data_IF_629188256317
#
_entry.id   IF_629188256317
#
_cell.length_a   1.000
_cell.length_b   1.000
_cell.length_c   1.000
_cell.angle_alpha   90.00
_cell.angle_beta   90.00
_cell.angle_gamma   90.00
#
_symmetry.space_group_name_H-M   'P 1'
#
loop_
_entity.id
_entity.type
_entity.pdbx_description
1 polymer ?
#
# COMPACT_ATOMS: atom_id res chain seq x y z
N UNK A 1 16.51 -13.10 -2.48
CA UNK A 1 17.64 -12.58 -3.30
C UNK A 1 18.79 -11.91 -2.86
N UNK A 2 19.99 -12.32 -3.10
CA UNK A 2 21.53 -11.65 -2.20
C UNK A 2 22.04 -10.83 -3.71
N UNK A 3 21.38 -9.62 -3.46
CA UNK A 3 21.90 -8.78 -3.95
C UNK A 3 22.72 -7.63 -3.36
N UNK A 4 23.96 -6.98 -3.53
CA UNK A 4 24.61 -5.91 -3.06
C UNK A 4 23.37 -4.77 -3.28
N UNK A 5 23.51 -3.82 -2.41
CA UNK A 5 22.49 -2.54 -2.33
C UNK A 5 22.44 -2.23 -3.12
N UNK A 6 23.84 -1.72 -3.73
CA UNK A 6 23.86 -0.99 -5.20
C UNK A 6 22.92 -1.64 -6.13
N UNK A 7 22.92 -2.98 -6.87
CA UNK A 7 22.23 -3.69 -7.47
C UNK A 7 21.06 -3.87 -7.45
N UNK A 8 20.44 -3.66 -5.70
CA UNK A 8 18.97 -3.67 -5.27
C UNK A 8 18.51 -2.01 -5.90
N UNK A 9 18.81 -1.16 -5.71
CA UNK A 9 18.76 0.31 -6.01
C UNK A 9 18.54 0.79 -7.43
N UNK A 10 19.61 -0.17 -8.30
CA UNK A 10 19.91 -0.14 -9.64
C UNK A 10 18.60 -0.83 -10.24
N UNK A 11 17.99 -2.12 -9.62
CA UNK A 11 16.79 -2.52 -10.26
C UNK A 11 15.65 -2.15 -10.06
N UNK A 12 15.66 -1.54 -9.07
CA UNK A 12 14.73 -0.65 -8.74
C UNK A 12 13.87 0.20 -9.49
N UNK A 13 15.32 1.24 -9.43
CA UNK A 13 15.64 2.56 -10.43
C UNK A 13 15.00 1.73 -11.96
N UNK A 14 15.45 0.63 -12.45
CA UNK A 14 15.55 0.49 -13.79
C UNK A 14 13.96 0.24 -13.93
N UNK A 15 13.74 -1.03 -13.42
CA UNK A 15 11.85 -1.41 -13.20
C UNK A 15 10.96 -0.82 -12.54
N UNK A 16 11.24 -0.13 -11.39
CA UNK A 16 10.17 0.54 -10.97
C UNK A 16 9.69 -0.58 -9.96
N UNK A 17 10.08 -1.86 -9.80
CA UNK A 17 9.45 -2.37 -8.45
C UNK A 17 10.50 -3.43 -8.35
N UNK A 18 10.69 -4.47 -6.98
CA UNK A 18 11.47 -5.83 -6.71
C UNK A 18 10.71 -6.68 -6.36
N UNK A 19 10.30 -7.65 -6.57
CA UNK A 19 9.55 -8.39 -5.88
C UNK A 19 10.43 -10.22 -6.60
N UNK A 20 10.21 -11.38 -5.41
CA UNK A 20 9.88 -11.14 -4.31
C UNK A 20 10.75 -10.77 -3.18
N UNK A 21 10.49 -10.12 -2.15
CA UNK A 21 11.77 -9.70 -1.06
C UNK A 21 11.05 -10.39 0.03
N UNK A 22 12.37 -10.97 1.08
CA UNK A 22 12.10 -11.18 2.23
C UNK A 22 10.93 -10.02 3.36
N UNK A 23 9.74 -10.01 3.96
CA UNK A 23 9.18 -8.95 4.75
C UNK A 23 9.39 -9.32 6.24
N UNK A 24 8.72 -10.42 6.93
CA UNK A 24 8.06 -10.81 8.39
C UNK A 24 8.52 -12.16 8.36
N UNK A 25 8.44 -12.85 7.52
CA UNK A 25 8.48 -14.48 7.34
C UNK A 25 6.88 -14.98 7.46
N UNK A 26 7.44 -16.23 7.51
CA UNK A 26 5.87 -17.07 7.33
C UNK A 26 5.59 -17.38 8.94
N UNK A 27 5.65 -17.70 9.42
CA UNK A 27 5.28 -17.39 11.20
C UNK A 27 4.57 -16.24 11.66
N UNK A 28 5.14 -14.88 11.26
CA UNK A 28 4.36 -13.87 11.72
C UNK A 28 3.38 -13.46 10.73
N UNK A 29 3.22 -14.03 9.14
CA UNK A 29 2.26 -14.07 8.39
C UNK A 29 1.10 -14.56 8.99
N UNK A 30 1.41 -16.03 9.49
CA UNK A 30 0.44 -17.16 10.01
C UNK A 30 -0.49 -16.48 10.81
N UNK A 31 0.32 -15.78 12.24
CA UNK A 31 -0.31 -14.94 13.44
C UNK A 31 -1.01 -13.66 12.65
N UNK A 32 -0.44 -12.56 12.01
CA UNK A 32 -1.54 -11.79 11.20
C UNK A 32 -2.32 -12.30 10.96
N UNK A 33 -2.41 -13.70 10.34
CA UNK A 33 -3.65 -13.78 9.40
C UNK A 33 -4.74 -14.13 10.26
N UNK A 34 -4.18 -14.98 11.67
CA UNK A 34 -4.92 -15.89 12.55
C UNK A 34 -5.76 -14.50 13.08
N UNK A 35 -5.32 -13.27 13.49
CA UNK A 35 -6.05 -12.06 13.93
C UNK A 35 -6.55 -11.27 13.22
N UNK A 36 -6.51 -11.49 11.65
CA UNK A 36 -7.36 -10.75 10.61
C UNK A 36 -8.70 -11.76 10.72
N UNK A 37 -8.73 -13.09 11.05
CA UNK A 37 -9.85 -13.85 10.59
C UNK A 37 -10.55 -13.66 12.32
N UNK A 38 -10.11 -13.31 13.02
CA UNK A 38 -10.86 -13.12 14.66
C UNK A 38 -11.57 -12.24 14.27
N UNK A 39 -10.92 -10.91 13.72
CA UNK A 39 -11.48 -9.80 13.80
C UNK A 39 -12.59 -9.83 12.49
N UNK A 40 -12.29 -10.88 11.81
CA UNK A 40 -13.80 -10.95 10.70
C UNK A 40 -14.47 -11.89 10.64
N UNK A 41 -14.62 -12.99 12.11
CA UNK A 41 -15.52 -13.85 12.53
C UNK A 41 -16.53 -12.84 13.36
N UNK A 42 -15.91 -11.79 13.89
CA UNK A 42 -16.92 -10.85 14.58
C UNK A 42 -17.84 -9.67 13.51
N UNK A 43 -17.38 -9.70 12.54
CA UNK A 43 -17.64 -8.80 11.30
C UNK A 43 -18.59 -9.61 9.84
N UNK A 44 -19.04 -10.24 11.09
CA UNK A 44 -19.91 -11.34 9.56
C UNK A 44 -19.10 -11.86 8.19
N UNK A 45 -17.72 -12.30 9.12
CA UNK A 45 -16.89 -12.90 7.78
C UNK A 45 -15.94 -12.32 7.23
N UNK A 46 -15.89 -10.82 6.94
CA UNK A 46 -15.39 -9.89 6.32
C UNK A 46 -14.68 -8.88 7.33
N UNK A 47 -13.51 -8.15 6.97
CA UNK A 47 -13.20 -7.42 7.41
C UNK A 47 -13.60 -5.70 7.20
N UNK A 48 -13.74 -4.82 8.68
CA UNK A 48 -15.04 -3.96 8.89
C UNK A 48 -14.17 -2.86 7.65
N UNK A 49 -15.44 -2.45 6.86
CA UNK A 49 -14.63 -1.19 5.74
C UNK A 49 -14.45 -0.42 6.26
N UNK A 50 -15.08 0.32 7.54
CA UNK A 50 -14.47 1.28 8.06
C UNK A 50 -13.10 1.63 8.11
N UNK A 51 -12.57 0.25 8.82
CA UNK A 51 -10.91 0.03 9.11
C UNK A 51 -10.28 -0.76 7.63
N UNK A 52 -10.83 -0.25 6.59
CA UNK A 52 -10.08 -1.05 5.55
C UNK A 52 -9.01 0.12 4.94
N UNK A 53 -9.12 1.32 5.62
CA UNK A 53 -7.56 2.29 5.65
C UNK A 53 -7.48 2.34 6.84
N UNK A 54 -5.76 2.95 6.99
CA UNK A 54 -5.12 2.88 8.21
C UNK A 54 -5.46 1.82 9.65
N UNK A 55 -5.89 0.43 9.18
CA UNK A 55 -5.81 -0.19 10.48
C UNK A 55 -4.90 -0.53 11.17
N UNK A 56 -3.82 0.00 10.81
CA UNK A 56 -2.45 0.11 11.97
C UNK A 56 -3.15 0.88 13.54
N UNK A 57 -3.57 2.03 12.85
CA UNK A 57 -4.34 3.11 13.97
C UNK A 57 -5.34 2.02 15.20
N UNK A 58 -5.45 1.04 15.08
CA UNK A 58 -6.78 0.21 15.55
C UNK A 58 -6.26 -1.04 16.27
N UNK A 59 -5.07 -1.32 15.14
CA UNK A 59 -4.82 -2.79 15.48
C UNK A 59 -3.26 -3.05 15.45
N UNK A 60 -2.89 -2.93 17.06
CA UNK A 60 -1.33 -3.48 17.01
C UNK A 60 -0.84 -4.11 16.45
N UNK A 61 -0.94 -5.03 16.03
CA UNK A 61 -0.51 -5.99 15.32
C UNK A 61 0.35 -5.85 13.68
N UNK A 62 -0.83 -4.34 13.24
CA UNK A 62 -0.46 -3.57 11.91
C UNK A 62 0.58 -2.80 12.04
N UNK A 63 0.46 -2.33 13.30
CA UNK A 63 1.58 -1.13 13.74
C UNK A 63 2.96 -1.83 13.84
N UNK A 64 2.70 -3.09 14.71
CA UNK A 64 4.28 -3.87 14.61
C UNK A 64 4.67 -4.00 13.23
N UNK A 65 3.76 -4.70 12.54
CA UNK A 65 4.65 -4.69 10.88
C UNK A 65 5.09 -3.73 9.78
N UNK A 66 4.32 -2.87 10.38
CA UNK A 66 4.60 -1.46 9.47
C UNK A 66 5.80 -0.89 10.34
N UNK A 67 6.53 -0.92 11.12
CA UNK A 67 7.59 -0.72 11.74
C UNK A 67 8.74 -2.26 11.40
N UNK A 68 8.31 -2.98 10.73
CA UNK A 68 9.03 -4.91 11.06
C UNK A 68 10.68 -4.01 10.59
N UNK A 69 11.70 -4.80 11.00
CA UNK A 69 13.07 -3.85 10.62
C UNK A 69 13.20 -4.46 9.51
N UNK A 70 13.27 -6.15 8.50
CA UNK A 70 13.01 -6.30 7.29
C UNK A 70 12.72 -5.56 6.36
N UNK A 71 11.47 -4.82 6.71
CA UNK A 71 10.22 -4.30 5.53
C UNK A 71 11.47 -3.04 5.48
N UNK A 72 11.32 -2.19 6.63
CA UNK A 72 12.04 -1.03 7.17
C UNK A 72 13.67 -0.53 6.20
N UNK A 73 14.43 -1.84 6.60
CA UNK A 73 15.58 -2.04 6.01
C UNK A 73 15.59 -2.11 3.86
N UNK A 74 14.91 -2.80 3.59
CA UNK A 74 14.54 -3.06 2.22
C UNK A 74 13.97 -1.20 1.80
N UNK A 75 13.10 -0.72 2.56
CA UNK A 75 12.07 0.87 2.03
C UNK A 75 13.71 1.91 2.21
N UNK A 76 14.42 1.53 2.89
CA UNK A 76 15.15 2.89 3.57
C UNK A 76 16.72 2.36 2.63
N UNK A 77 17.11 1.83 2.40
CA UNK A 77 17.32 1.45 0.67
C UNK A 77 17.37 2.39 -0.38
N UNK A 78 15.86 2.30 -0.46
CA UNK A 78 15.16 3.22 -1.79
C UNK A 78 14.57 4.81 -0.93
N UNK A 79 14.84 5.19 -0.20
CA UNK A 79 14.00 6.04 0.54
C UNK A 79 15.00 6.79 0.91
N UNK A 80 16.04 6.61 2.24
CA UNK A 80 17.00 6.95 2.93
C UNK A 80 16.60 6.56 4.50
N UNK A 81 17.20 7.30 5.75
CA UNK A 81 16.66 6.47 6.76
C UNK A 81 15.49 7.48 7.68
N UNK A 82 15.52 8.39 6.84
CA UNK A 82 13.76 8.96 7.82
C UNK A 82 12.53 8.68 7.24
N UNK A 83 11.86 7.53 7.40
CA UNK A 83 10.77 6.90 6.72
C UNK A 83 9.51 7.44 7.70
N UNK A 84 7.99 7.79 7.00
CA UNK A 84 7.05 7.59 7.31
C UNK A 84 6.62 6.66 6.81
N UNK A 85 5.24 5.80 7.51
CA UNK A 85 3.99 5.28 6.71
C UNK A 85 2.96 6.57 6.77
N UNK A 86 2.64 6.62 5.60
CA UNK A 86 1.44 7.41 5.04
C UNK A 86 0.25 7.10 5.51
N UNK A 87 0.23 5.79 4.70
CA UNK A 87 -1.15 5.37 5.19
C UNK A 87 -0.98 3.23 5.03
N UNK A 88 -2.02 2.48 5.62
CA UNK A 88 -2.00 1.01 4.82
C UNK A 88 -3.59 1.04 4.20
N UNK A 89 -3.35 0.02 3.69
CA UNK A 89 -4.67 -0.95 3.31
C UNK A 89 -4.98 -2.19 2.82
N UNK A 90 -6.06 -2.76 3.31
CA UNK A 90 -6.04 -3.92 2.94
C UNK A 90 -6.59 -4.63 1.20
N UNK A 91 -6.28 -5.43 0.73
CA UNK A 91 -6.38 -5.40 -0.33
C UNK A 91 -6.95 -7.25 -0.40
N UNK A 92 -8.04 -7.94 0.21
CA UNK A 92 -8.72 -9.34 0.32
C UNK A 92 -9.52 -9.30 -0.80
N UNK A 93 -9.04 -10.95 -1.02
CA UNK A 93 -10.17 -11.50 -2.48
C UNK A 93 -10.43 -12.63 -2.05
N UNK A 94 -11.66 -12.70 -1.86
CA UNK A 94 -12.17 -13.94 -1.32
C UNK A 94 -12.57 -14.88 -2.82
N UNK A 95 -12.61 -16.36 -2.49
CA UNK A 95 -13.08 -17.04 -4.03
C UNK A 95 -14.41 -16.71 -4.70
N UNK A 96 -14.19 -16.32 -6.11
CA UNK A 96 -15.22 -15.78 -6.47
C UNK A 96 -16.26 -14.53 -6.70
N UNK A 97 -15.57 -13.73 -5.18
CA UNK A 97 -15.97 -12.34 -5.68
C UNK A 97 -15.54 -11.28 -6.79
N UNK A 98 -15.35 -11.61 -7.70
CA UNK A 98 -15.26 -10.94 -8.66
C UNK A 98 -14.21 -9.98 -9.01
N UNK A 99 -13.63 -9.41 -7.61
CA UNK A 99 -12.64 -7.98 -7.51
C UNK A 99 -11.43 -8.09 -8.29
N UNK A 100 -11.21 -6.90 -9.17
CA UNK A 100 -10.32 -6.58 -9.88
C UNK A 100 -9.74 -5.19 -9.31
N UNK A 101 -8.36 -5.29 -9.78
CA UNK A 101 -7.84 -3.66 -10.23
C UNK A 101 -7.25 -3.32 -11.55
N UNK A 102 -8.11 -2.48 -12.24
CA UNK A 102 -7.94 -1.59 -12.89
C UNK A 102 -5.92 -1.40 -12.96
N UNK A 103 -5.90 -0.72 -14.34
CA UNK A 103 -4.34 -0.55 -14.55
C UNK A 103 -4.52 0.88 -14.29
N UNK A 104 -4.01 1.18 -13.09
CA UNK A 104 -3.43 2.95 -12.74
C UNK A 104 -2.05 2.75 -11.66
N UNK A 105 -1.94 4.69 -11.32
CA UNK A 105 -0.93 4.73 -11.26
C UNK A 105 -1.53 5.61 -9.46
N UNK A 106 -0.27 4.93 -8.61
CA UNK A 106 -0.76 4.66 -7.13
C UNK A 106 -1.37 6.73 -6.50
N UNK A 107 -1.11 7.68 -7.07
CA UNK A 107 -1.02 8.81 -6.53
C UNK A 107 -1.94 9.86 -7.17
N UNK A 108 -2.57 9.64 -8.12
CA UNK A 108 -3.19 10.52 -8.49
C UNK A 108 -4.13 11.35 -7.64
N UNK A 109 -4.39 11.05 -6.18
CA UNK A 109 -5.78 11.65 -5.71
C UNK A 109 -4.63 11.82 -3.77
N UNK A 110 -3.45 11.76 -4.13
CA UNK A 110 -2.59 11.28 -2.33
C UNK A 110 -2.82 13.22 -1.96
N UNK A 111 -2.54 13.74 -2.65
CA UNK A 111 -2.48 15.17 -2.32
C UNK A 111 -0.47 15.39 -1.32
N UNK A 112 0.33 14.67 -2.35
CA UNK A 112 1.30 14.63 -1.75
C UNK A 112 2.33 15.02 -2.93
N UNK A 113 3.35 15.80 -2.77
CA UNK A 113 4.31 15.83 -4.00
C UNK A 113 5.18 14.60 -4.34
N UNK A 114 5.42 14.49 -5.36
CA UNK A 114 6.10 13.51 -6.21
C UNK A 114 7.14 13.05 -6.62
N UNK A 115 8.23 14.27 -6.43
CA UNK A 115 9.16 14.76 -6.78
C UNK A 115 10.61 13.58 -5.57
N UNK A 116 9.77 13.39 -4.73
CA UNK A 116 10.26 11.96 -3.56
C UNK A 116 10.18 10.62 -3.94
N UNK A 117 11.33 9.22 -3.60
CA UNK A 117 10.95 8.39 -3.28
C UNK A 117 10.13 7.91 -2.78
N UNK A 118 9.06 7.80 -3.44
CA UNK A 118 7.77 7.24 -2.67
C UNK A 118 7.59 6.23 -3.08
N UNK A 119 6.75 4.99 -2.22
CA UNK A 119 7.00 3.60 -2.25
C UNK A 119 5.50 3.19 -2.16
N UNK A 120 5.36 2.08 -2.43
CA UNK A 120 4.49 0.67 -1.61
C UNK A 120 5.00 -0.06 -1.41
N UNK A 121 4.51 -0.87 -0.37
CA UNK A 121 5.25 -2.15 -0.02
C UNK A 121 4.15 -2.76 0.34
N UNK A 122 4.06 -4.01 -0.86
CA UNK A 122 2.63 -4.94 -0.68
C UNK A 122 3.45 -6.30 -0.16
N UNK A 123 2.45 -6.71 1.34
CA UNK A 123 3.05 -7.68 1.94
C UNK A 123 1.82 -8.45 1.97
N UNK A 124 2.04 -10.00 1.78
CA UNK A 124 1.50 -11.17 1.33
C UNK A 124 1.37 -11.61 3.07
N UNK A 125 0.09 -11.66 3.12
CA UNK A 125 -0.47 -12.71 4.90
C UNK A 125 -1.09 -13.95 4.17
N UNK A 126 -1.08 -14.66 2.74
CA UNK A 126 -1.55 -15.65 2.16
C UNK A 126 -0.62 -15.50 0.95
N UNK A 127 -0.66 -16.57 0.83
CA UNK A 127 0.35 -16.67 -1.14
C UNK A 127 -0.69 -16.03 -2.06
N UNK A 128 0.12 -15.04 -2.92
CA UNK A 128 -0.24 -14.75 -3.59
C UNK A 128 0.41 -14.84 -5.07
N UNK A 129 -0.71 -15.73 -6.09
CA UNK A 129 -0.60 -16.45 -7.12
C UNK A 129 -1.22 -15.59 -8.28
N UNK A 130 -1.02 -16.03 -9.62
CA UNK A 130 -1.71 -15.24 -10.56
C UNK A 130 -2.96 -16.09 -10.57
N UNK A 131 -3.13 -17.09 -10.46
CA UNK A 131 -4.52 -17.31 -10.51
C UNK A 131 -5.80 -17.21 -9.09
N UNK A 132 -5.11 -16.48 -8.24
CA UNK A 132 -5.75 -15.98 -7.03
C UNK A 132 -5.49 -14.64 -6.85
N UNK A 133 -5.18 -14.06 -8.01
CA UNK A 133 -5.51 -12.05 -8.78
C UNK A 133 -4.26 -11.90 -8.06
N UNK A 134 -3.02 -12.35 -7.83
CA UNK A 134 -1.98 -11.48 -7.23
C UNK A 134 -1.46 -10.26 -8.14
N UNK A 135 -0.90 -9.19 -7.88
CA UNK A 135 -0.70 -8.08 -8.66
C UNK A 135 0.27 -8.37 -9.60
N UNK A 136 -0.07 -7.57 -10.62
CA UNK A 136 0.87 -7.47 -12.21
C UNK A 136 1.23 -5.91 -12.43
N UNK A 137 2.57 -5.79 -13.35
CA UNK A 137 3.32 -4.39 -13.25
C UNK A 137 3.18 -4.48 -14.72
N UNK A 138 3.33 -3.29 -15.55
CA UNK A 138 4.82 -2.98 -16.59
C UNK A 138 5.44 -2.26 -16.36
N UNK A 139 6.87 -2.86 -16.66
CA UNK A 139 7.99 -2.69 -15.76
C UNK A 139 8.68 -1.31 -16.58
N UNK A 140 9.39 -0.89 -15.88
CA UNK A 140 9.93 0.78 -16.29
C UNK A 140 8.99 1.56 -16.59
N UNK A 141 7.25 2.07 -16.61
CA UNK A 141 6.37 2.47 -16.41
C UNK A 141 6.53 3.74 -15.78
N UNK A 142 6.86 3.63 -14.37
CA UNK A 142 7.23 4.73 -13.02
C UNK A 142 8.04 5.95 -13.72
N UNK A 143 8.73 5.66 -14.86
CA UNK A 143 9.31 6.68 -15.90
C UNK A 143 8.40 7.68 -16.64
N UNK A 144 7.38 6.78 -16.67
CA UNK A 144 6.83 7.93 -17.42
C UNK A 144 5.80 9.40 -16.56
N UNK A 145 5.24 10.14 -17.52
CA UNK A 145 4.53 11.18 -16.88
C UNK A 145 3.71 10.52 -16.27
N UNK A 146 2.88 11.24 -14.67
CA UNK A 146 1.72 10.78 -14.50
C UNK A 146 0.64 10.96 -15.67
N UNK A 147 0.01 10.34 -15.83
CA UNK A 147 -1.11 10.26 -17.47
C UNK A 147 -2.31 10.32 -16.45
N UNK A 148 -3.38 11.21 -17.27
CA UNK A 148 -4.79 11.24 -16.67
C UNK A 148 -5.56 10.07 -16.33
N UNK A 149 -6.55 10.21 -15.41
CA UNK A 149 -7.00 9.08 -15.37
C UNK A 149 -8.40 9.11 -15.72
N UNK A 150 -9.26 8.33 -16.66
CA UNK A 150 -10.49 8.30 -16.41
C UNK A 150 -11.41 7.29 -15.76
N UNK A 151 -12.91 7.54 -15.93
CA UNK A 151 -13.29 6.52 -15.02
C UNK A 151 -13.25 4.98 -15.50
N UNK A 152 -12.95 4.26 -14.73
CA UNK A 152 -12.81 2.98 -14.98
C UNK A 152 -14.51 1.64 -14.83
N UNK A 153 -14.01 0.46 -15.92
CA UNK A 153 -15.28 -0.57 -15.56
C UNK A 153 -15.56 -0.98 -14.61
N UNK A 154 -16.56 -0.62 -14.26
CA UNK A 154 -17.02 -1.78 -13.17
C UNK A 154 -17.01 -2.02 -11.88
N UNK A 155 -16.70 -3.28 -11.16
CA UNK A 155 -16.27 -3.49 -10.07
C UNK A 155 -14.87 -3.45 -8.96
N UNK A 156 -14.04 -2.42 -10.22
CA UNK A 156 -12.82 -1.93 -9.86
C UNK A 156 -12.70 -2.30 -8.51
N UNK A 157 -11.49 -1.84 -7.41
CA UNK A 157 -11.26 -2.00 -5.78
C UNK A 157 -10.02 -0.89 -6.07
N UNK A 158 -9.97 0.14 -7.47
CA UNK A 158 -9.02 1.13 -7.08
C UNK A 158 -9.88 2.11 -6.96
N UNK A 159 -9.67 2.97 -5.95
CA UNK A 159 -10.02 3.98 -4.49
C UNK A 159 -11.06 5.12 -5.31
N UNK A 160 -11.04 4.51 -6.33
CA UNK A 160 -12.25 5.97 -7.18
C UNK A 160 -12.47 4.62 -8.04
N UNK A 161 -12.35 4.02 -8.07
CA UNK A 161 -12.79 2.74 -9.68
C UNK A 161 -12.03 3.64 -11.28
N UNK A 162 -10.84 4.29 -10.73
CA UNK A 162 -10.70 4.77 -12.27
C UNK A 162 -9.58 3.96 -12.85
N UNK A 163 -8.93 4.14 -13.80
CA UNK A 163 -7.57 3.48 -14.48
C UNK A 163 -6.94 4.84 -15.38
N UNK A 164 -5.85 4.38 -15.50
CA UNK A 164 -5.04 4.69 -16.34
C UNK A 164 -5.52 5.32 -18.31
N UNK A 165 -5.36 6.10 -18.53
CA UNK A 165 -6.23 6.63 -19.83
C UNK A 165 -4.99 6.48 -20.89
N UNK A 166 -4.92 5.18 -21.16
CA UNK A 166 -3.83 4.36 -21.94
C UNK A 166 -4.14 2.84 -22.83
N UNK A 167 -3.95 2.35 -23.15
CA UNK A 167 -4.04 0.99 -23.76
C UNK A 167 -2.69 0.67 -23.15
N UNK A 168 -2.51 0.19 -21.80
CA UNK A 168 -1.93 -0.70 -21.54
C UNK A 168 -1.18 -2.55 -22.22
N UNK A 169 -0.51 -2.31 -22.75
CA UNK A 169 0.16 -3.45 -23.44
C UNK A 169 0.68 -4.57 -22.48
N UNK A 170 -0.43 -5.41 -22.09
CA UNK A 170 -0.53 -6.51 -21.11
C UNK A 170 0.56 -7.50 -21.34
N UNK A 171 0.91 -7.79 -22.88
CA UNK A 171 2.06 -8.97 -22.96
C UNK A 171 3.28 -8.59 -22.00
N UNK A 172 3.69 -7.20 -22.09
CA UNK A 172 4.64 -7.00 -21.20
C UNK A 172 4.12 -7.02 -19.39
N UNK A 173 3.39 -7.66 -19.23
CA UNK A 173 2.79 -7.48 -17.51
C UNK A 173 3.68 -8.32 -17.12
N UNK A 174 4.21 -8.09 -15.64
CA UNK A 174 4.87 -9.04 -15.07
C UNK A 174 4.14 -9.69 -13.74
N UNK A 175 3.19 -10.81 -13.42
CA UNK A 175 2.86 -10.89 -12.28
C UNK A 175 4.38 -11.14 -11.18
N UNK A 176 3.60 -10.15 -9.81
CA UNK A 176 4.38 -10.41 -8.42
C UNK A 176 4.40 -11.13 -7.11
N UNK A 177 4.37 -12.36 -8.07
CA UNK A 177 4.14 -13.56 -6.93
C UNK A 177 5.04 -13.97 -5.67
N UNK A 178 4.03 -14.09 -4.57
CA UNK A 178 4.48 -14.18 -3.12
C UNK A 178 3.90 -15.28 -2.74
N UNK A 179 5.07 -15.64 -1.69
CA UNK A 179 4.83 -16.48 -0.70
C UNK A 179 4.10 -15.42 0.55
N UNK A 180 3.54 -16.85 1.52
CA UNK A 180 3.16 -15.69 2.60
C UNK A 180 4.38 -15.10 3.73
N UNK A 181 4.12 -13.87 4.26
CA UNK A 181 5.31 -13.34 4.26
C UNK A 181 6.26 -12.69 3.63
N UNK A 182 5.99 -12.60 2.66
CA UNK A 182 7.01 -12.31 1.44
C UNK A 182 6.18 -10.76 1.08
N UNK A 183 7.18 -10.05 0.33
CA UNK A 183 6.05 -8.32 0.01
C UNK A 183 7.02 -8.03 -1.30
N UNK A 184 6.42 -7.41 -1.90
CA UNK A 184 6.89 -6.72 -3.13
C UNK A 184 7.26 -4.82 -2.73
N UNK A 185 7.82 -4.55 -3.44
CA UNK A 185 7.92 -3.06 -3.35
C UNK A 185 8.07 -2.62 -4.59
N UNK A 186 7.34 -1.30 -5.02
CA UNK A 186 6.84 -0.64 -6.45
C UNK A 186 7.02 0.62 -5.91
N UNK A 187 7.33 1.71 -7.19
CA UNK A 187 7.02 2.76 -7.29
C UNK A 187 5.52 3.27 -7.70
N UNK A 188 4.88 4.24 -7.12
CA UNK A 188 3.82 4.68 -6.86
C UNK A 188 3.25 5.17 -8.19
N UNK A 189 3.95 5.32 -9.37
CA UNK A 189 3.94 5.70 -10.69
C UNK A 189 3.77 4.14 -11.69
N UNK A 190 4.41 3.53 -10.91
CA UNK A 190 4.57 2.50 -12.48
C UNK A 190 2.85 1.53 -12.13
N UNK A 191 2.93 1.39 -13.34
CA UNK A 191 1.44 0.98 -13.88
C UNK A 191 1.48 -0.52 -13.22
N UNK A 192 0.25 -0.54 -12.77
CA UNK A 192 -0.07 -1.89 -11.93
C UNK A 192 -1.67 -2.13 -11.51
N UNK A 193 -2.02 -3.23 -11.82
CA UNK A 193 -3.46 -3.79 -11.33
C UNK A 193 -3.56 -5.03 -11.15
N UNK A 194 -4.32 -6.17 -10.90
CA UNK A 194 -4.73 -7.23 -10.33
C UNK A 194 -5.73 -7.84 -10.91
N UNK A 195 -5.58 -9.04 -11.71
CA UNK A 195 -6.82 -10.14 -11.87
C UNK A 195 -7.72 -10.67 -10.86
N UNK A 196 -8.97 -10.85 -11.24
CA UNK A 196 -9.91 -11.59 -10.20
C UNK A 196 -9.25 -12.76 -9.36
N UNK A 197 -9.43 -13.16 -9.07
CA UNK A 197 -9.68 -14.12 -7.90
C UNK A 197 -10.68 -15.37 -8.28
N UNK A 198 -9.87 -15.84 -9.69
CA UNK A 198 -10.15 -17.44 -10.28
C UNK A 198 -10.43 -18.21 -9.08
N UNK A 199 -9.53 -18.72 -8.33
CA UNK A 199 -9.16 -20.05 -7.51
C UNK A 199 -10.05 -20.02 -6.49
N UNK A 200 -9.71 -21.15 -5.80
CA UNK A 200 -10.27 -21.95 -4.52
C UNK A 200 -10.05 -21.28 -3.07
N UNK A 201 -8.68 -20.36 -3.61
CA UNK A 201 -7.72 -19.87 -2.47
C UNK A 201 -7.74 -18.36 -2.61
N UNK A 202 -8.07 -18.19 -0.97
CA UNK A 202 -8.29 -16.93 -0.66
C UNK A 202 -6.69 -15.82 -1.11
N UNK A 203 -7.18 -14.58 -0.91
CA UNK A 203 -5.90 -13.74 -1.20
C UNK A 203 -5.78 -12.52 -0.24
N UNK A 204 -4.86 -12.61 0.73
CA UNK A 204 -5.00 -11.37 1.91
C UNK A 204 -3.56 -10.99 1.76
N UNK A 205 -3.70 -9.49 1.57
CA UNK A 205 -2.41 -8.51 1.22
C UNK A 205 -2.37 -7.19 2.07
N UNK A 206 -1.67 -6.42 2.32
CA UNK A 206 -1.75 -5.33 2.89
C UNK A 206 -0.64 -4.33 2.00
N UNK A 207 -1.01 -3.17 1.57
CA UNK A 207 -0.12 -2.19 1.02
C UNK A 207 0.23 -1.04 2.09
N UNK A 208 1.08 -1.10 2.24
CA UNK A 208 1.98 -0.22 3.43
C UNK A 208 2.18 0.49 2.04
N UNK A 209 2.17 2.18 2.69
CA UNK A 209 2.84 2.99 1.90
C UNK A 209 3.86 4.31 2.48
N UNK A 210 5.03 4.16 2.31
CA UNK A 210 5.89 5.00 2.85
C UNK A 210 6.40 5.99 1.69
N UNK A 211 7.36 7.02 2.54
CA UNK A 211 6.98 8.28 2.00
C UNK A 211 8.10 8.78 2.68
N UNK A 212 9.38 9.67 2.46
CA UNK A 212 10.51 10.39 3.28
C UNK A 212 9.77 11.29 4.13
N UNK A 213 11.04 11.69 5.03
CA UNK A 213 10.15 12.94 5.96
C UNK A 213 9.82 14.11 5.14
N UNK A 214 11.05 14.31 3.96
CA UNK A 214 10.64 15.43 3.23
C UNK A 214 10.08 15.97 2.11
N UNK A 215 9.32 14.81 2.08
CA UNK A 215 7.72 14.74 1.02
C UNK A 215 7.15 15.55 1.67
N UNK A 216 6.80 16.70 0.75
CA UNK A 216 5.72 17.83 1.07
C UNK A 216 3.85 17.12 0.43
N UNK A 217 3.17 17.83 1.34
CA UNK A 217 2.13 17.92 0.91
C UNK A 217 1.76 18.98 0.29
N UNK A 218 0.52 18.92 -1.18
CA UNK A 218 0.18 19.76 -2.04
C UNK A 218 -0.13 21.29 -1.28
N UNK A 219 0.14 22.05 -1.60
CA UNK A 219 -0.30 23.50 -0.81
C UNK A 219 -1.93 23.51 -1.12
N UNK A 220 -2.33 24.38 -0.17
CA UNK A 220 -3.87 24.58 0.06
C UNK A 220 -4.40 23.46 0.11
N UNK A 221 -4.07 21.88 0.74
CA UNK A 221 -4.54 21.27 1.26
C UNK A 221 -4.36 21.06 2.64
N UNK A 222 -5.72 20.42 3.71
CA UNK A 222 -5.13 20.59 4.89
C UNK A 222 -4.08 19.65 5.46
N UNK A 223 -3.81 19.80 6.90
CA UNK A 223 -2.24 18.74 6.96
C UNK A 223 -2.79 17.30 7.71
N UNK A 224 -2.61 16.76 6.33
CA UNK A 224 -2.65 15.16 6.63
C UNK A 224 -2.25 14.25 8.24
N UNK A 225 -1.99 13.42 8.47
CA UNK A 225 -1.47 12.68 9.80
C UNK A 225 -0.86 11.25 9.33
N UNK A 226 0.78 11.09 9.60
CA UNK A 226 1.15 10.15 9.75
C UNK A 226 2.07 9.39 10.45
N UNK A 227 2.61 8.21 10.16
CA UNK A 227 3.55 7.46 11.48
C UNK A 227 4.53 7.47 10.88
N UNK A 228 5.60 8.35 11.88
CA UNK A 228 6.77 8.42 11.92
C UNK A 228 7.22 6.80 11.99
N UNK A 229 8.50 5.83 11.53
CA UNK A 229 8.14 4.57 11.28
C UNK A 229 10.00 4.38 11.68
N UNK A 230 11.03 5.12 11.25
CA UNK A 230 11.95 5.14 11.27
C UNK A 230 12.81 6.67 11.26
N UNK A 231 14.02 7.14 11.69
CA UNK A 231 14.64 7.95 11.66
C UNK A 231 14.65 9.23 12.37
N UNK A 232 14.40 10.89 11.78
CA UNK A 232 13.72 11.89 12.55
C UNK A 232 13.18 12.28 11.38
N UNK A 233 11.92 13.34 11.58
CA UNK A 233 10.78 14.05 11.17
C UNK A 233 11.69 15.82 11.43
N UNK A 234 12.33 16.49 11.06
CA UNK A 234 13.25 18.13 11.12
C UNK A 234 11.75 18.66 10.20
N UNK A 235 11.11 18.25 9.09
CA UNK A 235 10.33 19.14 8.32
C UNK A 235 8.77 19.59 8.79
N UNK A 236 8.59 18.52 9.69
CA UNK A 236 7.05 18.90 10.70
C UNK A 236 5.65 18.81 9.14
N UNK A 237 6.05 18.64 7.88
CA UNK A 237 4.64 18.96 7.34
C UNK A 237 3.56 17.92 7.34
N UNK A 238 3.73 16.90 8.06
CA UNK A 238 2.39 16.03 8.57
C UNK A 238 1.91 16.45 10.34
N UNK A 239 1.04 15.72 10.49
CA UNK A 239 0.91 15.43 12.34
C UNK A 239 1.13 14.38 12.21
N UNK A 240 1.81 13.62 13.38
CA UNK A 240 2.23 12.50 13.84
C UNK A 240 1.06 11.80 14.63
N UNK A 241 0.94 10.15 14.11
CA UNK A 241 0.21 9.60 14.85
C UNK A 241 0.48 8.77 16.16
N UNK A 242 -0.19 8.44 16.86
CA UNK A 242 0.34 7.47 18.14
C UNK A 242 -0.46 6.03 17.94
N UNK A 243 0.74 4.92 17.99
CA UNK A 243 0.30 3.97 18.12
C UNK A 243 -0.52 3.56 18.92
N UNK A 244 -1.57 2.65 18.76
CA UNK A 244 -2.74 2.29 19.56
C UNK A 244 -2.03 1.19 20.83
N UNK A 245 -2.68 1.14 22.08
CA UNK A 245 -2.20 0.43 22.90
C UNK A 245 -2.93 -0.87 23.50
N UNK A 246 -4.20 -1.22 22.29
CA UNK A 246 -4.65 -2.31 22.45
C UNK A 246 -5.82 -2.23 21.12
N UNK A 247 -6.14 -3.06 21.24
CA UNK A 247 -6.91 -3.50 19.86
C UNK A 247 -7.96 -2.67 20.27
N UNK A 248 -8.56 -1.46 19.10
CA UNK A 248 -9.83 -0.70 19.00
C UNK A 248 -10.08 -0.10 20.61
N UNK A 249 -8.84 0.45 21.27
CA UNK A 249 -8.99 1.50 22.29
C UNK A 249 -9.26 2.40 21.66
N UNK A 250 -9.99 3.17 23.15
CA UNK A 250 -11.09 4.69 22.55
C UNK A 250 -10.56 5.73 21.86
N UNK A 251 -9.38 5.81 22.10
CA UNK A 251 -8.23 7.30 21.89
C UNK A 251 -7.77 6.74 20.53
N UNK A 252 -7.49 5.34 19.92
CA UNK A 252 -7.25 4.57 18.95
C UNK A 252 -8.09 5.23 18.16
N UNK A 253 -9.70 4.49 18.33
CA UNK A 253 -10.80 4.94 17.47
C UNK A 253 -10.94 6.14 16.86
N UNK A 254 -11.04 6.98 17.90
CA UNK A 254 -10.92 8.41 18.03
C UNK A 254 -9.67 9.15 17.17
N UNK A 255 -8.43 8.65 17.23
CA UNK A 255 -7.76 9.53 15.76
C UNK A 255 -7.73 9.02 14.70
N UNK A 256 -8.15 7.24 14.72
CA UNK A 256 -8.59 6.65 13.50
C UNK A 256 -9.57 7.63 12.61
N UNK A 257 -10.85 7.88 13.13
CA UNK A 257 -11.92 8.56 12.26
C UNK A 257 -11.70 9.82 12.11
N UNK A 258 -10.94 10.49 12.92
CA UNK A 258 -10.73 12.32 12.93
C UNK A 258 -9.43 12.25 11.52
N UNK A 259 -9.19 11.48 11.47
CA UNK A 259 -7.68 11.03 10.54
C UNK A 259 -8.12 10.67 9.30
N UNK A 260 -9.26 9.85 9.26
CA UNK A 260 -9.35 9.50 7.54
C UNK A 260 -10.90 9.77 7.24
N UNK A 261 -11.69 10.71 8.25
CA UNK A 261 -12.49 12.27 7.59
C UNK A 261 -11.37 13.30 7.05
N UNK A 262 -10.59 13.52 7.91
CA UNK A 262 -9.62 14.33 7.37
C UNK A 262 -9.15 14.09 5.89
N UNK A 263 -8.34 12.50 5.58
CA UNK A 263 -7.84 12.22 4.31
C UNK A 263 -9.39 12.41 3.58
N UNK A 264 -10.17 11.71 3.52
CA UNK A 264 -11.54 12.21 2.54
C UNK A 264 -11.31 13.57 2.06
N UNK A 265 -11.37 14.04 2.99
CA UNK A 265 -11.34 15.59 2.76
C UNK A 265 -10.04 16.14 1.57
N UNK A 266 -9.06 15.67 2.00
CA UNK A 266 -7.77 15.83 1.03
C UNK A 266 -7.84 15.14 0.05
N UNK A 267 -8.43 14.09 -0.59
CA UNK A 267 -8.46 12.83 -1.46
C UNK A 267 -9.40 13.57 -2.52
N UNK A 268 -10.87 14.30 -2.03
CA UNK A 268 -11.64 15.12 -3.15
C UNK A 268 -10.98 16.07 -3.65
N UNK A 269 -9.88 16.61 -2.44
CA UNK A 269 -9.72 18.18 -3.23
C UNK A 269 -8.32 18.03 -4.14
N UNK A 270 -7.27 16.96 -3.75
CA UNK A 270 -6.39 16.53 -4.50
C UNK A 270 -7.01 16.37 -6.04
N UNK A 271 -8.08 15.27 -6.15
CA UNK A 271 -9.03 15.15 -7.07
C UNK A 271 -9.15 16.05 -8.20
N UNK A 272 -9.65 17.08 -7.67
CA UNK A 272 -10.14 17.80 -8.21
C UNK A 272 -9.14 18.93 -9.18
N UNK A 273 -7.56 18.45 -8.88
CA UNK A 273 -6.44 19.39 -9.54
C UNK A 273 -5.81 18.83 -10.62
N UNK A 274 -6.21 17.64 -11.09
CA UNK A 274 -6.20 16.70 -12.27
C UNK A 274 -6.74 17.34 -13.23
#
# INVERSE_FOLDING_TARGET
MNLSDKEFVDQYQKKGFLCPLPAIGKEMAAKALEKIQEVEATNGGKWPNEYALKPLLVYPFLDEIIRHPTILDAVEKIMGPDIICWQCRFFIKDPGDGGFVSWHQDISYWGIDINENILTAWLAFTPATKENGVMKVVPGTHKLKLLPHREGAGSALTVRGQEVDVDVDESQAVYMELDAGEMSLHHVKLFHGSDPNESQQRRVGLAIRYIPTRAKPLEGLPKDSVSLVRGVDNFNYFHHEFSPKSVMDSASVEQHKKITETYKIINNMAANRL
#
